data_IF_722275253397
#
_entry.id   IF_722275253397
#
_cell.length_a   1.000
_cell.length_b   1.000
_cell.length_c   1.000
_cell.angle_alpha   90.00
_cell.angle_beta   90.00
_cell.angle_gamma   90.00
#
_symmetry.space_group_name_H-M   'P 1'
#
loop_
_entity.id
_entity.type
_entity.pdbx_description
1 polymer ?
#
# COMPACT_ATOMS: atom_id res chain seq x y z
N UNK A 1 20.38 22.68 7.08
CA UNK A 1 20.87 21.76 8.03
C UNK A 1 20.74 20.23 7.90
N UNK A 2 21.44 19.17 8.13
CA UNK A 2 21.21 18.17 7.93
C UNK A 2 20.08 17.20 8.69
N UNK A 3 19.18 16.42 8.27
CA UNK A 3 18.86 15.90 8.56
C UNK A 3 19.06 15.10 10.14
N UNK A 4 20.56 14.54 10.07
CA UNK A 4 20.80 14.35 11.13
C UNK A 4 21.02 15.02 12.51
N UNK A 5 21.52 16.14 12.21
CA UNK A 5 21.54 17.58 13.64
C UNK A 5 20.46 17.73 14.06
N UNK A 6 19.07 17.31 13.16
CA UNK A 6 18.07 17.84 13.62
C UNK A 6 17.41 17.15 14.80
N UNK A 7 17.77 15.75 14.89
CA UNK A 7 17.44 14.48 15.54
C UNK A 7 17.77 15.07 17.21
N UNK A 8 16.27 14.89 17.97
CA UNK A 8 17.43 14.46 19.72
C UNK A 8 17.28 13.37 20.17
N UNK A 9 19.01 13.08 19.78
CA UNK A 9 19.49 12.19 20.01
C UNK A 9 19.46 11.90 20.95
N UNK A 10 20.13 12.70 22.67
CA UNK A 10 19.99 12.42 23.99
C UNK A 10 18.83 11.74 24.41
N UNK A 11 17.17 12.03 23.88
CA UNK A 11 16.03 11.91 24.03
C UNK A 11 15.67 10.60 23.72
N UNK A 12 16.23 10.10 22.15
CA UNK A 12 16.54 8.59 22.23
C UNK A 12 17.27 7.70 22.17
N UNK A 13 18.05 8.01 23.44
CA UNK A 13 19.51 7.79 23.69
C UNK A 13 20.70 7.09 22.53
N UNK A 14 20.69 8.13 21.47
CA UNK A 14 21.36 7.48 20.73
C UNK A 14 20.79 6.45 18.90
N UNK A 15 19.87 6.21 19.98
CA UNK A 15 18.97 5.15 18.96
C UNK A 15 17.34 5.48 18.64
N UNK A 16 17.57 6.42 17.34
CA UNK A 16 15.97 6.60 16.91
C UNK A 16 15.60 5.58 16.47
N UNK A 17 13.92 5.72 16.88
CA UNK A 17 13.06 4.28 16.46
C UNK A 17 12.53 5.00 15.02
N UNK A 18 12.74 3.73 14.24
CA UNK A 18 11.98 4.19 12.56
C UNK A 18 11.14 3.51 12.08
N UNK A 19 10.22 4.06 11.97
CA UNK A 19 8.37 3.55 11.43
C UNK A 19 9.08 3.43 9.87
N UNK A 20 9.32 2.04 9.35
CA UNK A 20 9.41 1.84 7.70
C UNK A 20 7.80 1.42 7.10
N UNK A 21 7.47 2.37 6.19
CA UNK A 21 6.05 2.63 5.77
C UNK A 21 6.30 2.13 3.79
N UNK A 22 5.55 0.91 3.46
CA UNK A 22 5.56 0.53 1.63
C UNK A 22 5.05 2.02 1.45
N UNK A 23 5.92 2.67 0.53
CA UNK A 23 5.61 4.17 0.05
C UNK A 23 3.88 4.30 -1.47
N UNK A 24 3.80 3.02 -1.65
CA UNK A 24 2.58 2.93 -2.69
C UNK A 24 1.34 2.36 -1.97
N UNK A 25 1.76 1.50 -0.97
CA UNK A 25 0.57 0.58 -0.16
C UNK A 25 0.14 1.73 1.22
N UNK A 26 0.88 2.39 1.76
CA UNK A 26 1.28 2.69 3.06
C UNK A 26 1.06 1.97 3.92
N UNK A 27 0.81 0.73 3.81
CA UNK A 27 1.52 -0.31 4.73
C UNK A 27 2.32 -0.10 6.11
N UNK A 28 2.30 -0.13 7.10
CA UNK A 28 3.37 -0.21 7.89
C UNK A 28 3.91 -1.64 7.78
N UNK A 29 5.45 -1.31 7.67
CA UNK A 29 6.76 -2.77 7.17
C UNK A 29 6.67 -3.42 8.42
N UNK A 30 7.87 -2.31 8.92
CA UNK A 30 8.45 -2.75 10.32
C UNK A 30 8.52 -1.57 11.22
N UNK A 31 9.28 -1.56 12.23
CA UNK A 31 9.52 -1.03 13.62
C UNK A 31 11.60 -1.28 13.19
N UNK A 32 12.09 -0.59 13.25
CA UNK A 32 13.80 -0.52 13.45
C UNK A 32 14.13 0.38 14.17
N UNK A 33 15.59 0.65 14.52
CA UNK A 33 16.11 1.42 15.34
C UNK A 33 17.74 1.95 14.25
N UNK A 34 17.63 3.41 14.18
CA UNK A 34 18.72 3.63 13.69
C UNK A 34 20.06 4.54 14.77
N UNK A 35 21.02 4.32 14.77
CA UNK A 35 22.04 5.31 15.25
C UNK A 35 22.08 6.22 14.23
N UNK A 36 23.27 7.50 13.80
CA UNK A 36 23.82 8.24 13.40
C UNK A 36 24.22 7.75 12.08
N UNK A 37 25.23 6.52 12.18
CA UNK A 37 25.90 5.99 11.39
C UNK A 37 24.63 5.17 10.23
N UNK A 38 24.03 4.25 10.81
CA UNK A 38 22.63 3.36 10.24
C UNK A 38 22.10 4.47 9.58
N UNK A 39 21.65 6.01 9.85
CA UNK A 39 20.46 6.75 9.14
C UNK A 39 21.75 7.64 7.77
N UNK A 40 22.88 7.80 8.30
CA UNK A 40 24.11 8.19 6.86
C UNK A 40 23.96 7.19 6.23
N UNK A 41 24.39 5.69 6.55
CA UNK A 41 24.68 4.65 5.55
C UNK A 41 23.37 4.60 4.95
N UNK A 42 21.83 5.24 5.13
CA UNK A 42 20.58 4.94 4.42
C UNK A 42 20.39 6.11 4.14
N UNK A 43 20.88 6.95 4.08
CA UNK A 43 21.08 8.92 2.99
C UNK A 43 21.89 7.99 1.97
N UNK A 44 22.95 7.37 2.20
CA UNK A 44 23.66 7.30 1.23
C UNK A 44 23.99 6.49 -0.09
N UNK A 45 23.45 5.25 0.69
CA UNK A 45 22.98 4.09 -0.03
C UNK A 45 21.78 3.88 -0.67
N UNK A 46 20.69 5.35 0.01
CA UNK A 46 19.26 4.60 -0.39
C UNK A 46 18.88 3.65 -0.50
N UNK A 47 19.24 2.65 0.88
CA UNK A 47 19.22 1.27 1.24
C UNK A 47 18.69 1.85 3.17
N UNK A 48 17.66 1.06 3.35
CA UNK A 48 17.61 1.21 4.64
C UNK A 48 18.07 0.44 5.64
N UNK A 49 18.87 0.74 6.35
CA UNK A 49 20.17 0.35 7.18
C UNK A 49 19.97 0.56 8.33
N UNK A 50 19.70 -0.30 9.47
CA UNK A 50 19.39 -0.52 11.09
C UNK A 50 20.74 -0.68 12.25
N UNK A 51 20.75 -0.16 12.96
CA UNK A 51 21.61 -0.91 14.01
C UNK A 51 21.12 -1.63 14.24
N UNK A 52 21.88 -3.56 14.53
CA UNK A 52 21.44 -4.11 15.61
C UNK A 52 21.75 -3.97 16.43
N UNK A 53 20.96 -3.74 17.87
CA UNK A 53 20.78 -3.68 18.82
C UNK A 53 21.67 -4.99 19.77
N UNK A 54 21.67 -6.28 19.07
CA UNK A 54 21.98 -7.80 19.52
C UNK A 54 23.07 -7.99 18.96
N UNK A 55 23.44 -7.58 17.66
CA UNK A 55 24.53 -7.86 17.41
C UNK A 55 25.74 -6.80 17.20
N UNK A 56 25.21 -5.15 17.64
CA UNK A 56 25.96 -4.19 18.02
C UNK A 56 26.58 -3.65 16.62
N UNK A 57 26.39 -3.97 15.57
CA UNK A 57 26.78 -3.18 14.22
C UNK A 57 25.88 -3.05 13.42
N UNK A 58 25.81 -2.54 12.37
CA UNK A 58 25.35 -1.90 11.41
C UNK A 58 24.33 -2.94 10.18
N UNK A 59 23.37 -3.20 9.52
CA UNK A 59 22.71 -4.29 9.69
C UNK A 59 21.73 -3.85 8.21
N UNK A 60 22.02 -3.77 7.11
CA UNK A 60 21.51 -3.23 5.89
C UNK A 60 20.64 -4.21 5.82
N UNK A 61 18.54 -4.27 5.89
CA UNK A 61 17.42 -4.75 5.86
C UNK A 61 17.84 -5.65 4.41
N UNK A 62 17.81 -6.69 4.53
CA UNK A 62 18.06 -8.21 3.48
C UNK A 62 19.69 -8.16 2.85
N UNK A 63 20.17 -8.24 3.44
CA UNK A 63 22.02 -7.92 3.37
C UNK A 63 22.04 -9.40 3.46
N UNK A 64 20.83 -10.49 3.81
CA UNK A 64 21.03 -12.00 4.08
C UNK A 64 20.34 -12.84 2.39
N UNK A 65 19.18 -12.02 2.33
CA UNK A 65 17.68 -12.38 1.57
C UNK A 65 17.32 -11.70 1.03
N UNK A 66 18.10 -10.98 0.33
CA UNK A 66 17.98 -9.98 -1.05
C UNK A 66 16.78 -9.27 -0.43
N UNK A 67 16.05 -9.73 0.53
CA UNK A 67 14.76 -8.83 0.26
C UNK A 67 15.31 -6.96 1.23
N UNK A 68 15.58 -6.29 0.43
CA UNK A 68 15.97 -4.90 0.91
C UNK A 68 14.48 -3.97 0.72
N UNK A 69 14.69 -2.80 1.76
CA UNK A 69 13.83 -1.69 1.28
C UNK A 69 14.36 -0.51 0.61
N UNK A 70 14.23 0.08 -0.82
CA UNK A 70 14.74 1.36 -1.31
C UNK A 70 14.23 2.32 -0.67
N UNK A 71 15.09 3.39 -0.56
CA UNK A 71 14.40 4.74 0.24
C UNK A 71 13.86 5.31 -0.20
N UNK A 72 12.62 5.60 -0.34
CA UNK A 72 12.02 6.99 -1.17
C UNK A 72 11.90 7.90 -0.80
N UNK A 73 11.76 8.68 0.77
CA UNK A 73 11.44 9.70 1.75
C UNK A 73 11.76 8.85 3.17
N UNK A 74 11.90 10.49 3.53
CA UNK A 74 12.02 10.25 5.18
C UNK A 74 11.62 11.78 5.50
N UNK A 75 10.90 11.35 6.98
CA UNK A 75 10.34 12.76 7.91
C UNK A 75 10.72 12.19 9.38
N UNK A 76 11.02 13.34 9.54
CA UNK A 76 11.22 13.29 11.21
C UNK A 76 10.18 14.07 12.02
N UNK A 77 9.35 13.38 12.91
CA UNK A 77 8.18 13.87 13.60
C UNK A 77 8.63 15.13 14.24
N UNK A 78 7.28 15.91 14.62
CA UNK A 78 7.34 17.20 15.37
C UNK A 78 8.20 17.34 16.71
N UNK A 79 8.36 16.26 17.34
CA UNK A 79 9.29 16.34 18.68
C UNK A 79 10.85 15.73 18.41
N UNK A 80 10.81 15.41 17.14
CA UNK A 80 12.06 15.27 16.18
C UNK A 80 12.87 13.75 17.51
N UNK A 81 11.88 12.99 17.10
CA UNK A 81 12.83 11.51 18.24
C UNK A 81 12.19 10.35 17.24
N UNK A 82 11.28 10.28 16.32
CA UNK A 82 10.94 9.11 15.43
C UNK A 82 10.76 9.44 14.10
N UNK A 83 11.40 8.83 13.53
CA UNK A 83 11.52 8.61 11.87
C UNK A 83 10.57 7.87 11.56
N UNK A 84 10.26 8.21 10.20
CA UNK A 84 9.10 7.71 9.30
C UNK A 84 9.97 7.44 8.03
N UNK A 85 10.14 6.58 7.65
CA UNK A 85 10.64 6.22 6.08
C UNK A 85 9.41 5.32 5.54
N UNK A 86 9.39 6.29 4.22
CA UNK A 86 8.67 5.66 2.78
C UNK A 86 9.80 4.96 1.98
N UNK A 87 9.61 3.95 1.96
CA UNK A 87 10.54 2.58 0.92
C UNK A 87 10.09 2.18 0.02
N UNK A 88 10.09 1.27 -0.68
CA UNK A 88 10.01 0.40 -1.96
C UNK A 88 10.35 -0.70 -1.56
N UNK A 89 9.74 -1.65 -1.14
CA UNK A 89 10.33 -3.19 -0.91
C UNK A 89 10.51 -3.98 -1.88
N UNK A 90 11.69 -4.76 -1.89
CA UNK A 90 12.03 -5.47 -2.95
C UNK A 90 11.82 -6.75 -2.44
N UNK A 91 10.67 -7.63 -2.41
CA UNK A 91 10.19 -8.83 -2.04
C UNK A 91 9.77 -8.76 -0.91
N UNK A 92 9.30 -9.78 -0.01
CA UNK A 92 8.84 -10.36 1.57
C UNK A 92 9.93 -9.24 2.45
N UNK A 93 9.33 -8.15 3.09
CA UNK A 93 9.71 -7.53 4.28
C UNK A 93 10.20 -8.60 5.20
N UNK A 94 9.23 -9.70 5.49
CA UNK A 94 9.04 -10.08 7.47
C UNK A 94 9.87 -11.95 7.09
N UNK A 95 10.66 -11.74 7.64
CA UNK A 95 11.07 -13.38 7.93
C UNK A 95 10.07 -14.44 7.47
N UNK A 96 9.00 -14.26 7.86
CA UNK A 96 7.48 -15.07 7.71
C UNK A 96 7.32 -15.26 6.08
N UNK A 97 8.12 -14.59 5.53
CA UNK A 97 7.39 -14.50 3.57
C UNK A 97 6.28 -13.97 3.89
N UNK A 98 6.42 -12.79 4.86
CA UNK A 98 5.01 -11.98 4.44
C UNK A 98 5.32 -10.80 3.94
N UNK A 99 4.16 -9.82 3.85
CA UNK A 99 4.93 -8.07 3.38
C UNK A 99 5.23 -7.11 4.62
N UNK A 100 4.82 -7.63 5.77
CA UNK A 100 5.00 -6.61 6.94
C UNK A 100 5.16 -7.84 8.14
N UNK A 101 5.67 -7.02 9.30
CA UNK A 101 5.73 -7.88 10.19
C UNK A 101 4.56 -7.96 11.59
N UNK A 102 3.61 -6.94 10.82
CA UNK A 102 2.55 -6.28 11.65
C UNK A 102 1.34 -7.43 10.30
N UNK A 103 1.49 -8.52 9.92
CA UNK A 103 0.73 -9.58 9.46
C UNK A 103 0.37 -10.56 10.52
N UNK A 104 -1.17 -9.75 10.91
CA UNK A 104 -2.07 -10.46 11.96
C UNK A 104 -3.60 -10.88 11.48
N UNK A 105 -3.26 -11.93 11.19
CA UNK A 105 -4.51 -12.41 10.48
C UNK A 105 -5.91 -12.47 11.55
N UNK A 106 -5.76 -12.14 12.80
CA UNK A 106 -7.11 -12.23 13.76
C UNK A 106 -7.30 -10.59 13.76
N UNK A 107 -6.71 -9.79 13.58
CA UNK A 107 -6.76 -8.35 13.50
C UNK A 107 -8.05 -8.06 12.09
N UNK A 108 -9.29 -8.06 12.42
CA UNK A 108 -10.18 -7.45 10.75
C UNK A 108 -9.88 -6.23 11.56
N UNK A 109 -9.34 -5.80 10.53
CA UNK A 109 -9.35 -4.49 10.29
C UNK A 109 -10.96 -3.48 9.64
N UNK A 110 -11.27 -3.36 10.15
CA UNK A 110 -12.97 -2.25 10.05
C UNK A 110 -13.01 -2.69 8.76
N UNK A 111 -13.92 -2.65 8.34
CA UNK A 111 -14.24 -2.74 6.63
C UNK A 111 -13.96 -1.32 5.83
N UNK A 112 -13.89 -0.05 6.80
CA UNK A 112 -13.72 1.10 6.46
C UNK A 112 -12.65 1.75 5.77
N UNK A 113 -11.33 0.92 6.04
CA UNK A 113 -10.13 1.39 5.48
C UNK A 113 -10.38 1.20 4.08
N UNK A 114 -9.73 2.57 3.11
CA UNK A 114 -9.19 2.47 2.10
C UNK A 114 -8.30 1.78 1.50
N UNK A 115 -7.19 0.38 2.36
CA UNK A 115 -6.67 -0.52 1.64
C UNK A 115 -7.87 -1.62 1.44
N UNK A 116 -8.58 -1.65 1.78
CA UNK A 116 -9.85 -2.40 1.12
C UNK A 116 -9.99 -2.78 -0.21
N UNK A 117 -10.11 -1.89 -1.00
CA UNK A 117 -10.28 -1.24 -2.54
C UNK A 117 -8.38 -1.97 -2.92
N UNK A 118 -7.75 -1.42 -2.66
CA UNK A 118 -6.39 -2.33 -2.50
C UNK A 118 -5.84 -3.51 -3.04
N UNK A 119 -6.65 -4.31 -1.63
CA UNK A 119 -6.82 -5.40 -1.38
C UNK A 119 -8.07 -6.56 -2.20
N UNK A 120 -8.78 -5.30 -2.56
CA UNK A 120 -9.82 -6.35 -3.47
C UNK A 120 -9.04 -6.27 -5.16
N UNK A 121 -8.22 -5.41 -5.22
CA UNK A 121 -7.60 -5.45 -6.45
C UNK A 121 -6.62 -6.37 -6.53
N UNK A 122 -5.86 -6.96 -5.56
CA UNK A 122 -5.13 -7.75 -5.57
C UNK A 122 -5.81 -9.27 -5.78
N UNK A 123 -7.07 -9.56 -5.38
CA UNK A 123 -7.95 -10.42 -5.13
C UNK A 123 -8.33 -10.39 -7.01
N UNK A 124 -8.84 -9.32 -7.48
CA UNK A 124 -9.59 -9.27 -8.80
C UNK A 124 -7.91 -9.51 -10.17
N UNK A 125 -7.08 -8.79 -9.69
CA UNK A 125 -5.66 -9.71 -10.58
C UNK A 125 -5.65 -11.09 -10.61
N UNK A 126 -5.55 -11.49 -9.25
CA UNK A 126 -5.30 -13.13 -8.80
C UNK A 126 -6.44 -13.99 -9.74
N UNK A 127 -7.76 -13.63 -9.76
CA UNK A 127 -8.68 -14.09 -10.85
C UNK A 127 -8.53 -14.22 -12.35
N UNK A 128 -7.71 -13.31 -12.68
CA UNK A 128 -7.34 -13.23 -13.98
C UNK A 128 -6.59 -14.40 -15.11
N UNK A 129 -7.25 -14.81 -15.52
CA UNK A 129 -7.12 -16.29 -16.77
C UNK A 129 -7.09 -17.39 -15.41
N UNK A 130 -7.21 -17.50 -14.59
CA UNK A 130 -8.24 -18.20 -13.88
C UNK A 130 -9.05 -19.18 -14.44
N UNK A 131 -9.75 -20.80 -14.04
CA UNK A 131 -10.82 -21.33 -14.75
C UNK A 131 -11.89 -20.50 -14.45
N UNK A 132 -12.57 -20.20 -15.45
CA UNK A 132 -13.88 -19.21 -15.44
C UNK A 132 -14.80 -19.73 -14.34
N UNK A 133 -14.80 -21.06 -14.46
CA UNK A 133 -16.04 -21.46 -13.37
C UNK A 133 -15.65 -21.29 -11.49
N UNK A 134 -14.64 -20.82 -11.53
CA UNK A 134 -14.10 -20.68 -10.46
C UNK A 134 -14.35 -19.25 -9.26
N UNK A 135 -15.02 -18.44 -10.00
CA UNK A 135 -15.39 -17.09 -9.76
C UNK A 135 -15.85 -16.52 -10.51
N UNK A 136 -17.04 -15.44 -9.96
CA UNK A 136 -17.61 -14.38 -10.55
C UNK A 136 -16.49 -13.68 -11.40
N UNK A 137 -15.65 -12.96 -10.66
CA UNK A 137 -14.60 -12.32 -11.88
C UNK A 137 -13.59 -13.47 -12.83
N UNK A 138 -13.30 -14.33 -12.70
CA UNK A 138 -12.98 -15.03 -13.69
C UNK A 138 -13.98 -15.51 -14.73
N UNK A 139 -15.15 -15.55 -14.79
CA UNK A 139 -15.96 -15.05 -15.65
C UNK A 139 -16.05 -14.20 -16.32
N UNK A 140 -16.65 -12.99 -15.51
CA UNK A 140 -15.76 -12.52 -15.92
C UNK A 140 -14.96 -11.83 -17.22
N UNK A 141 -13.94 -12.14 -17.05
CA UNK A 141 -12.37 -11.76 -17.88
C UNK A 141 -12.48 -13.15 -18.90
N UNK A 142 -13.07 -14.23 -18.62
CA UNK A 142 -13.28 -14.99 -19.95
C UNK A 142 -14.48 -14.59 -20.96
N UNK A 143 -15.38 -13.76 -20.51
CA UNK A 143 -16.07 -12.92 -21.50
C UNK A 143 -15.83 -11.68 -22.48
N UNK A 144 -14.47 -11.26 -22.01
CA UNK A 144 -13.65 -10.57 -22.68
C UNK A 144 -14.24 -8.60 -22.13
N UNK A 145 -13.49 -7.99 -22.30
CA UNK A 145 -13.89 -6.16 -22.36
C UNK A 145 -15.26 -5.56 -22.60
N UNK A 146 -15.51 -6.62 -23.94
CA UNK A 146 -16.47 -5.73 -24.31
C UNK A 146 -18.05 -6.45 -23.03
N UNK A 147 -17.59 -7.46 -22.43
CA UNK A 147 -18.79 -7.50 -20.70
C UNK A 147 -18.66 -6.93 -20.04
N UNK A 148 -17.46 -6.49 -19.43
CA UNK A 148 -16.90 -6.05 -18.63
C UNK A 148 -17.52 -4.37 -18.52
N UNK A 149 -17.48 -4.14 -19.90
CA UNK A 149 -17.71 -2.43 -20.01
C UNK A 149 -19.08 -2.18 -19.63
N UNK A 150 -19.83 -3.48 -20.56
CA UNK A 150 -21.24 -3.32 -20.41
C UNK A 150 -21.83 -3.24 -18.77
N UNK A 151 -21.31 -4.25 -18.25
CA UNK A 151 -21.86 -4.27 -16.70
C UNK A 151 -21.22 -2.86 -15.91
N UNK A 152 -19.73 -2.02 -16.33
CA UNK A 152 -19.85 -0.58 -15.63
C UNK A 152 -20.88 0.50 -16.17
N UNK A 153 -21.80 0.03 -17.51
CA UNK A 153 -22.67 0.81 -17.80
C UNK A 153 -23.91 1.01 -17.24
N UNK A 154 -24.12 -0.26 -16.80
CA UNK A 154 -25.19 -0.72 -16.50
C UNK A 154 -25.60 -0.34 -14.76
N UNK A 155 -24.49 -0.30 -14.14
CA UNK A 155 -23.82 0.10 -12.94
C UNK A 155 -23.94 1.59 -12.73
N UNK A 156 -23.65 2.47 -13.71
CA UNK A 156 -23.62 3.66 -13.99
C UNK A 156 -24.48 4.38 -14.15
N UNK A 157 -26.03 3.77 -14.71
CA UNK A 157 -27.34 3.76 -14.61
C UNK A 157 -28.01 3.93 -13.48
N UNK A 158 -27.20 2.45 -13.13
CA UNK A 158 -28.57 2.15 -11.84
C UNK A 158 -28.08 3.01 -10.51
N UNK A 159 -26.76 3.19 -10.52
CA UNK A 159 -26.04 4.73 -9.12
C UNK A 159 -27.04 5.88 -9.73
N UNK A 160 -27.34 6.40 -10.55
CA UNK A 160 -28.28 7.72 -11.12
C UNK A 160 -29.32 7.32 -10.78
N UNK A 161 -30.21 5.96 -10.98
CA UNK A 161 -31.61 5.80 -10.55
C UNK A 161 -31.71 5.35 -8.68
N UNK A 162 -31.11 4.95 -8.15
CA UNK A 162 -31.06 5.15 -7.08
C UNK A 162 -31.00 6.57 -6.18
N UNK A 163 -30.48 7.18 -6.66
CA UNK A 163 -29.84 8.84 -6.22
C UNK A 163 -30.97 9.50 -6.50
N UNK A 164 -31.90 9.27 -7.90
CA UNK A 164 -33.22 9.92 -8.37
C UNK A 164 -34.29 9.46 -7.24
N UNK A 165 -34.01 7.95 -7.23
CA UNK A 165 -35.44 7.75 -5.80
C UNK A 165 -35.31 8.14 -4.84
N UNK A 166 -34.32 8.42 -4.41
CA UNK A 166 -33.99 8.88 -3.15
C UNK A 166 -33.74 7.39 -2.31
N UNK A 167 -33.58 6.27 -2.74
CA UNK A 167 -33.10 5.15 -2.05
C UNK A 167 -31.43 4.95 -1.56
N UNK A 168 -31.28 5.25 -0.64
CA UNK A 168 -29.95 5.38 -0.18
C UNK A 168 -29.32 3.74 -0.49
N UNK A 169 -30.05 2.36 0.23
CA UNK A 169 -29.65 1.42 -0.22
C UNK A 169 -29.22 0.72 -0.86
N UNK A 170 -30.36 1.19 -2.08
CA UNK A 170 -29.77 0.93 -3.21
C UNK A 170 -29.01 1.81 -3.75
N UNK A 171 -28.99 3.30 -3.54
CA UNK A 171 -27.43 3.79 -3.95
C UNK A 171 -26.33 3.18 -3.47
N UNK A 172 -26.16 3.09 -2.29
CA UNK A 172 -24.65 2.33 -1.83
C UNK A 172 -24.55 1.01 -2.29
N UNK A 173 -25.36 -0.15 -2.54
CA UNK A 173 -25.38 -1.25 -3.57
C UNK A 173 -24.98 -1.32 -4.74
N UNK A 174 -25.62 -0.21 -5.46
CA UNK A 174 -24.78 0.01 -7.02
C UNK A 174 -23.60 0.82 -6.70
N UNK A 175 -23.23 1.59 -6.26
CA UNK A 175 -22.19 2.37 -6.18
C UNK A 175 -20.98 0.85 -5.78
N UNK A 176 -20.90 0.05 -4.90
CA UNK A 176 -20.32 -0.56 -4.86
C UNK A 176 -19.74 -1.56 -5.95
N UNK A 177 -21.06 -1.85 -6.72
CA UNK A 177 -21.02 -3.05 -7.97
C UNK A 177 -20.46 -2.08 -9.22
N UNK A 178 -20.29 -0.72 -9.24
CA UNK A 178 -20.04 0.09 -10.24
C UNK A 178 -18.36 0.11 -9.90
N UNK A 179 -18.14 0.51 -8.18
CA UNK A 179 -16.39 0.80 -8.01
C UNK A 179 -15.88 -0.81 -8.47
N UNK A 180 -17.02 -1.97 -8.16
CA UNK A 180 -16.34 -3.38 -8.52
C UNK A 180 -15.85 -3.42 -9.70
N UNK A 181 -16.80 -3.37 -10.66
CA UNK A 181 -17.19 -3.45 -11.95
C UNK A 181 -15.82 -2.42 -12.76
N UNK A 182 -15.66 -1.62 -12.20
CA UNK A 182 -14.64 -0.85 -12.86
C UNK A 182 -13.46 -1.26 -12.55
N UNK A 183 -13.43 -1.45 -11.18
CA UNK A 183 -11.96 -2.19 -10.50
C UNK A 183 -11.30 -3.41 -12.40
N UNK A 184 -12.56 -4.31 -12.28
CA UNK A 184 -12.24 -5.19 -12.83
C UNK A 184 -11.76 -5.07 -14.54
N UNK A 185 -12.42 -3.60 -14.82
CA UNK A 185 -12.65 -3.00 -16.42
C UNK A 185 -11.17 -2.46 -16.32
N UNK A 186 -10.54 -1.93 -15.13
CA UNK A 186 -8.88 -1.57 -15.53
C UNK A 186 -8.11 -2.15 -15.57
N UNK A 187 -7.91 -3.16 -14.59
CA UNK A 187 -7.06 -4.41 -14.54
C UNK A 187 -7.21 -5.17 -16.15
N UNK A 188 -8.13 -5.47 -16.77
CA UNK A 188 -8.34 -6.25 -17.72
C UNK A 188 -7.69 -5.52 -18.87
N UNK A 189 -7.62 -3.79 -18.69
CA UNK A 189 -7.22 -3.07 -19.47
C UNK A 189 -5.55 -2.62 -19.18
N UNK A 190 -5.37 -3.08 -18.31
CA UNK A 190 -3.55 -3.18 -18.01
C UNK A 190 -3.47 -1.89 -16.86
N UNK A 191 -4.29 -1.65 -16.13
CA UNK A 191 -4.54 -0.06 -15.55
C UNK A 191 -4.55 -0.68 -13.88
N UNK A 192 -4.68 0.51 -13.14
CA UNK A 192 -4.90 -0.04 -11.80
C UNK A 192 -5.41 1.07 -11.18
N UNK A 193 -6.30 1.24 -9.79
CA UNK A 193 -6.95 2.11 -9.07
C UNK A 193 -6.14 3.39 -8.77
N UNK A 194 -4.52 2.98 -8.85
CA UNK A 194 -3.83 3.95 -8.51
C UNK A 194 -3.16 4.70 -9.73
N UNK A 195 -3.56 4.54 -10.76
CA UNK A 195 -3.59 5.57 -11.97
C UNK A 195 -4.84 6.28 -11.95
N UNK A 196 -6.28 5.62 -11.37
CA UNK A 196 -7.03 6.84 -11.78
C UNK A 196 -7.01 7.83 -10.37
N UNK A 197 -6.52 7.12 -8.94
CA UNK A 197 -6.30 8.04 -8.20
C UNK A 197 -5.29 9.18 -8.03
N UNK A 198 -4.10 8.99 -8.98
CA UNK A 198 -2.79 9.88 -9.49
C UNK A 198 -3.53 10.89 -10.14
N UNK A 199 -4.82 10.49 -11.34
CA UNK A 199 -6.00 11.59 -12.10
C UNK A 199 -6.20 12.24 -11.16
N UNK A 200 -6.93 12.22 -10.41
CA UNK A 200 -7.31 12.97 -9.11
C UNK A 200 -7.15 13.94 -8.49
N UNK A 201 -5.77 13.26 -8.05
CA UNK A 201 -4.86 13.87 -7.05
C UNK A 201 -4.19 15.49 -8.41
N UNK A 202 -4.07 14.76 -9.48
CA UNK A 202 -3.59 16.00 -9.80
C UNK A 202 -4.84 16.53 -10.32
N UNK A 203 -6.17 16.99 -10.62
CA UNK A 203 -7.24 17.77 -11.10
C UNK A 203 -7.47 18.53 -9.63
N UNK A 204 -7.10 17.87 -8.46
CA UNK A 204 -7.30 18.46 -7.46
C UNK A 204 -6.62 19.66 -7.34
N UNK A 205 -5.39 19.37 -7.50
CA UNK A 205 -4.40 21.10 -7.24
C UNK A 205 -3.92 21.33 -8.33
N UNK A 206 -4.72 21.77 -9.41
CA UNK A 206 -5.12 22.50 -10.24
C UNK A 206 -5.98 23.74 -9.88
#
# INVERSE_FOLDING_TARGET
MSLITEINWEKVGGLIPVIVQDSRTQKVLMLGYMNDAALSSTLDTHKVTFWSRTKQRLWMKGESSGNILKLEEIKLDCDQDTLLIQAIPVGPTCHRNTETCFDDKDIKLSAASPLFLQQLEQVLASRKGTDPKSSYTASLYARGTKRISQKVGEEGVEVALAATSGDKEELICESADLLYHLLVLLQDQGLSLQDVLNKLHQRHNE
#
